data_IF_250329080763
#
_entry.id   IF_250329080763
#
_cell.length_a   1.000
_cell.length_b   1.000
_cell.length_c   1.000
_cell.angle_alpha   90.00
_cell.angle_beta   90.00
_cell.angle_gamma   90.00
#
_symmetry.space_group_name_H-M   'P 1'
#
loop_
_entity.id
_entity.type
_entity.pdbx_description
1 polymer ?
#
# COMPACT_ATOMS: atom_id res chain seq x y z
N UNK A 1 -12.12 23.21 11.20
CA UNK A 1 -10.68 22.69 11.53
C UNK A 1 -10.16 21.74 9.51
N UNK A 2 -9.24 22.00 9.83
CA UNK A 2 -8.50 21.04 8.34
C UNK A 2 -8.35 19.94 9.04
N UNK A 3 -8.74 18.79 7.99
CA UNK A 3 -8.92 17.41 8.59
C UNK A 3 -7.00 17.06 8.47
N UNK A 4 -7.37 16.18 9.46
CA UNK A 4 -5.96 15.49 10.15
C UNK A 4 -5.61 14.42 8.92
N UNK A 5 -6.39 13.54 8.53
CA UNK A 5 -5.87 12.78 7.64
C UNK A 5 -7.30 12.57 6.61
N UNK A 6 -7.19 11.62 5.39
CA UNK A 6 -7.68 11.76 4.38
C UNK A 6 -8.34 10.25 4.19
N UNK A 7 -9.26 9.42 4.32
CA UNK A 7 -9.48 8.53 3.86
C UNK A 7 -10.18 8.34 2.48
N UNK A 8 -10.14 7.44 1.79
CA UNK A 8 -10.36 6.76 0.63
C UNK A 8 -11.73 6.33 0.72
N UNK A 9 -12.67 6.33 0.08
CA UNK A 9 -14.00 5.31 0.18
C UNK A 9 -14.49 4.82 -0.61
N UNK A 10 -13.87 3.63 -0.99
CA UNK A 10 -15.10 3.03 -2.12
C UNK A 10 -16.12 2.11 -1.62
N UNK A 11 -17.34 2.84 -1.90
CA UNK A 11 -18.72 1.98 -1.60
C UNK A 11 -19.74 2.83 -3.12
N UNK A 12 -20.08 2.35 -3.36
CA UNK A 12 -21.49 2.19 -5.26
C UNK A 12 -22.20 3.10 -4.95
N UNK A 13 -22.92 3.10 -3.41
CA UNK A 13 -23.84 3.53 -3.29
C UNK A 13 -23.36 5.16 -2.32
N UNK A 14 -23.61 6.17 -3.51
CA UNK A 14 -22.96 7.16 -3.10
C UNK A 14 -23.71 8.38 -0.98
N UNK A 15 -25.07 7.10 -0.89
CA UNK A 15 -25.16 7.72 0.36
C UNK A 15 -24.60 7.59 1.45
N UNK A 16 -24.12 6.30 1.15
CA UNK A 16 -22.81 5.59 2.79
C UNK A 16 -21.91 5.97 2.65
N UNK A 17 -21.66 6.49 1.14
CA UNK A 17 -20.00 7.87 1.36
C UNK A 17 -20.70 9.06 2.12
N UNK A 18 -21.56 9.68 1.78
CA UNK A 18 -22.17 10.86 2.44
C UNK A 18 -22.38 10.53 3.97
N UNK A 19 -22.89 9.35 4.54
CA UNK A 19 -23.27 9.11 5.90
C UNK A 19 -22.09 9.02 6.39
N UNK A 20 -20.83 8.13 6.16
CA UNK A 20 -19.58 7.83 6.93
C UNK A 20 -18.93 9.26 6.98
N UNK A 21 -18.85 9.92 5.41
CA UNK A 21 -18.15 11.34 5.82
C UNK A 21 -18.71 12.05 6.87
N UNK A 22 -19.86 12.00 6.72
CA UNK A 22 -20.40 13.28 8.38
C UNK A 22 -20.01 12.46 9.75
N UNK A 23 -20.03 11.37 9.82
CA UNK A 23 -19.44 10.28 11.10
C UNK A 23 -17.94 10.85 11.41
N UNK A 24 -17.09 10.54 10.48
CA UNK A 24 -15.83 11.09 10.44
C UNK A 24 -15.27 12.00 10.54
N UNK A 25 -15.82 12.66 9.95
CA UNK A 25 -15.51 14.39 9.84
C UNK A 25 -15.28 14.74 11.46
N UNK A 26 -15.97 14.59 12.19
CA UNK A 26 -15.87 15.05 13.72
C UNK A 26 -14.91 14.66 14.46
N UNK A 27 -14.06 13.28 13.80
CA UNK A 27 -13.27 12.46 14.48
C UNK A 27 -11.69 13.78 14.19
N UNK A 28 -11.83 14.29 12.81
CA UNK A 28 -10.61 15.11 12.10
C UNK A 28 -10.20 14.37 10.74
N UNK A 29 -11.14 13.51 10.18
CA UNK A 29 -11.03 12.82 9.14
C UNK A 29 -11.68 13.33 7.79
N UNK A 30 -11.48 13.41 6.73
CA UNK A 30 -11.72 13.91 5.44
C UNK A 30 -12.26 12.60 4.49
N UNK A 31 -13.07 12.07 3.95
CA UNK A 31 -14.02 11.06 2.90
C UNK A 31 -13.55 11.47 1.73
N UNK A 32 -13.14 10.83 0.88
CA UNK A 32 -12.60 10.96 -0.95
C UNK A 32 -13.75 10.10 -1.14
N UNK A 33 -15.15 10.18 -1.76
CA UNK A 33 -16.04 8.85 -2.18
C UNK A 33 -15.09 9.06 -4.09
N UNK A 34 -15.71 7.67 -4.91
CA UNK A 34 -14.67 7.43 -6.04
C UNK A 34 -16.27 7.61 -7.21
N UNK A 35 -16.03 7.85 -8.08
CA UNK A 35 -17.10 7.82 -9.09
C UNK A 35 -17.29 6.58 -9.79
N UNK A 36 -19.08 6.10 -9.63
CA UNK A 36 -19.04 5.06 -10.15
C UNK A 36 -19.91 5.42 -11.70
N UNK A 37 -19.90 4.37 -12.35
CA UNK A 37 -20.89 4.24 -13.77
C UNK A 37 -21.03 2.90 -14.18
N UNK A 38 -21.70 2.71 -14.92
CA UNK A 38 -22.37 1.23 -15.55
C UNK A 38 -21.41 1.16 -16.46
N UNK A 39 -20.94 -0.12 -15.90
CA UNK A 39 -20.15 -1.34 -16.52
C UNK A 39 -18.78 -0.85 -16.47
N UNK A 40 -18.31 -0.15 -15.50
CA UNK A 40 -16.53 0.25 -14.83
C UNK A 40 -16.15 -0.62 -14.73
N UNK A 41 -14.57 -0.69 -14.95
CA UNK A 41 -13.87 -2.04 -14.79
C UNK A 41 -13.53 -1.68 -13.25
N UNK A 42 -12.19 -2.62 -12.97
CA UNK A 42 -11.72 -2.31 -11.68
C UNK A 42 -10.44 -1.26 -12.15
N UNK A 43 -9.64 -1.87 -13.25
CA UNK A 43 -8.85 -1.04 -13.68
C UNK A 43 -9.07 0.57 -13.28
N UNK A 44 -10.50 1.13 -13.98
CA UNK A 44 -11.13 2.34 -13.87
C UNK A 44 -11.00 3.33 -12.49
N UNK A 45 -11.71 2.25 -11.70
CA UNK A 45 -11.66 2.62 -10.45
C UNK A 45 -10.49 2.60 -9.54
N UNK A 46 -9.53 1.49 -9.76
CA UNK A 46 -8.16 1.96 -9.17
C UNK A 46 -7.41 3.03 -10.15
N UNK A 47 -7.45 3.37 -11.08
CA UNK A 47 -6.80 4.56 -11.27
C UNK A 47 -7.50 5.90 -10.49
N UNK A 48 -8.48 6.37 -10.23
CA UNK A 48 -9.02 7.33 -9.45
C UNK A 48 -8.59 6.99 -8.33
N UNK A 49 -8.42 5.96 -7.77
CA UNK A 49 -7.74 5.22 -5.85
C UNK A 49 -6.45 5.86 -5.99
N UNK A 50 -5.47 5.49 -7.04
CA UNK A 50 -4.18 5.98 -7.35
C UNK A 50 -3.88 6.86 -7.57
N UNK A 51 -4.82 7.68 -8.14
CA UNK A 51 -4.84 9.21 -8.43
C UNK A 51 -4.86 10.48 -7.01
N UNK A 52 -5.76 9.72 -6.07
CA UNK A 52 -6.22 10.36 -5.08
C UNK A 52 -4.98 10.48 -3.65
N UNK A 53 -5.27 11.79 -3.10
CA UNK A 53 -3.72 11.85 -2.53
C UNK A 53 -4.62 11.13 -0.87
N UNK A 54 -4.76 9.76 -0.43
CA UNK A 54 -5.22 9.61 0.64
C UNK A 54 -4.29 8.56 1.67
N UNK A 55 -4.47 9.02 2.87
CA UNK A 55 -3.77 8.59 4.01
C UNK A 55 -4.30 7.07 4.66
N UNK A 56 -5.70 6.30 3.69
CA UNK A 56 -6.21 5.04 4.34
C UNK A 56 -6.89 5.54 3.18
N UNK A 57 -7.38 3.49 2.83
CA UNK A 57 -8.71 3.19 2.16
C UNK A 57 -9.34 2.56 2.44
N UNK A 58 -10.97 2.97 2.69
CA UNK A 58 -11.84 1.83 3.10
C UNK A 58 -12.52 1.50 1.92
N UNK A 59 -13.14 0.42 1.87
CA UNK A 59 -13.60 -0.86 1.02
C UNK A 59 -14.77 -1.20 1.33
N UNK A 60 -15.92 -0.69 0.46
CA UNK A 60 -17.38 -1.95 0.89
C UNK A 60 -16.94 -3.58 0.01
N UNK A 61 -17.58 -4.27 0.87
CA UNK A 61 -17.47 -5.41 0.10
C UNK A 61 -18.14 -5.95 -1.03
N UNK A 62 -19.55 -5.59 -0.81
CA UNK A 62 -20.64 -5.92 -1.71
C UNK A 62 -20.72 -4.38 -3.05
N UNK A 63 -20.02 -4.72 -3.68
CA UNK A 63 -20.10 -3.22 -4.49
C UNK A 63 -21.21 -3.43 -5.85
N UNK A 64 -21.25 -4.81 -6.19
CA UNK A 64 -21.70 -5.32 -7.40
C UNK A 64 -23.53 -5.53 -6.81
N UNK A 65 -24.32 -4.87 -5.98
CA UNK A 65 -25.40 -4.88 -5.52
C UNK A 65 -26.15 -4.44 -6.74
N UNK A 66 -25.96 -2.96 -7.19
CA UNK A 66 -26.58 -2.32 -7.93
C UNK A 66 -25.94 -2.75 -9.40
N UNK A 67 -25.79 -3.91 -9.75
CA UNK A 67 -25.41 -4.23 -11.29
C UNK A 67 -24.53 -3.07 -11.97
N UNK A 68 -23.80 -2.23 -11.48
CA UNK A 68 -23.05 -1.13 -11.73
C UNK A 68 -21.69 -1.63 -12.39
N UNK A 69 -21.16 -2.13 -11.58
CA UNK A 69 -19.59 -3.02 -11.70
C UNK A 69 -20.38 -4.81 -11.55
N UNK A 70 -19.06 -5.38 -12.25
CA UNK A 70 -18.69 -7.13 -12.09
C UNK A 70 -18.27 -7.31 -11.01
N UNK A 71 -17.32 -6.60 -10.49
CA UNK A 71 -16.34 -7.05 -8.88
C UNK A 71 -16.83 -6.51 -7.41
N UNK A 72 -16.27 -6.76 -6.75
CA UNK A 72 -16.62 -7.08 -5.33
C UNK A 72 -15.56 -6.29 -4.47
N UNK A 73 -15.30 -5.79 -3.68
CA UNK A 73 -14.20 -5.43 -2.50
C UNK A 73 -13.19 -6.21 -2.28
N UNK A 74 -13.04 -7.59 -2.23
CA UNK A 74 -12.05 -8.77 -1.81
C UNK A 74 -11.36 -8.12 -3.65
N UNK A 75 -11.91 -8.35 -4.53
CA UNK A 75 -11.10 -8.18 -6.07
C UNK A 75 -10.13 -6.74 -5.65
N UNK A 76 -10.60 -5.61 -5.34
CA UNK A 76 -10.36 -4.30 -5.09
C UNK A 76 -9.23 -4.49 -4.06
N UNK A 77 -9.31 -4.96 -2.91
CA UNK A 77 -8.33 -4.93 -1.73
C UNK A 77 -7.24 -6.16 -2.18
N UNK A 78 -7.02 -7.09 -3.59
CA UNK A 78 -6.20 -7.72 -3.56
C UNK A 78 -5.24 -6.81 -4.80
N UNK A 79 -6.25 -6.25 -5.62
CA UNK A 79 -5.24 -5.20 -6.11
C UNK A 79 -5.16 -4.00 -5.83
N UNK A 80 -5.21 -3.77 -4.91
CA UNK A 80 -4.28 -2.79 -4.12
C UNK A 80 -3.46 -3.26 -2.73
N UNK A 81 -3.78 -4.67 -2.24
CA UNK A 81 -2.28 -4.80 -1.60
C UNK A 81 -1.40 -5.33 -2.26
N UNK A 82 -1.26 -6.33 -3.64
CA UNK A 82 -0.10 -6.07 -4.46
C UNK A 82 0.39 -4.65 -5.10
N UNK A 83 -0.02 -3.79 -5.04
CA UNK A 83 0.31 -2.67 -5.68
C UNK A 83 0.96 -1.70 -4.71
N UNK A 84 0.39 -1.49 -3.88
CA UNK A 84 1.00 -1.43 -2.11
C UNK A 84 0.58 -1.86 -1.08
N UNK A 85 1.60 -2.72 -0.86
CA UNK A 85 1.75 -3.36 0.74
C UNK A 85 1.89 -2.85 1.26
N UNK A 86 1.22 -2.68 2.86
CA UNK A 86 1.52 -2.11 4.05
C UNK A 86 1.26 -0.98 4.04
N UNK A 87 0.23 -0.08 2.66
CA UNK A 87 -0.33 0.92 3.08
C UNK A 87 -1.65 0.55 3.74
N UNK A 88 -1.96 1.31 4.79
CA UNK A 88 -3.12 0.74 5.46
C UNK A 88 -4.60 0.91 4.92
N UNK A 89 -5.46 -0.14 4.62
CA UNK A 89 -6.51 -0.55 4.32
C UNK A 89 -7.39 -1.25 4.64
N UNK A 90 -8.83 -1.20 4.73
CA UNK A 90 -9.78 -1.88 5.05
C UNK A 90 -10.90 -2.78 4.65
N UNK A 91 -11.73 -3.54 5.18
CA UNK A 91 -13.02 -3.76 4.31
C UNK A 91 -14.25 -3.39 5.34
N UNK A 92 -14.82 -2.32 4.65
CA UNK A 92 -15.97 -1.81 5.56
C UNK A 92 -17.60 -2.39 5.43
N UNK A 93 -17.88 -2.71 6.00
CA UNK A 93 -19.14 -3.43 5.25
C UNK A 93 -20.34 -4.11 6.29
N UNK A 94 -21.22 -4.12 6.14
CA UNK A 94 -22.49 -4.93 6.86
C UNK A 94 -22.91 -6.50 6.38
N UNK A 95 -21.82 -6.92 5.53
CA UNK A 95 -21.90 -8.50 4.51
C UNK A 95 -20.46 -8.88 5.17
N UNK A 96 -20.57 -9.01 6.50
CA UNK A 96 -18.96 -9.37 7.28
C UNK A 96 -18.88 -10.86 6.53
N UNK A 97 -19.68 -11.59 7.15
CA UNK A 97 -19.94 -13.06 6.99
C UNK A 97 -19.74 -13.43 5.03
N UNK A 98 -20.04 -12.58 4.13
CA UNK A 98 -19.68 -12.99 3.09
C UNK A 98 -18.17 -12.42 2.30
N UNK A 99 -17.45 -11.36 2.77
CA UNK A 99 -16.60 -10.86 2.74
C UNK A 99 -15.26 -12.24 3.32
N UNK A 100 -15.23 -12.54 4.96
CA UNK A 100 -14.44 -13.53 5.09
C UNK A 100 -14.43 -14.41 4.40
N UNK A 101 -14.84 -15.20 3.84
CA UNK A 101 -14.17 -16.57 2.94
C UNK A 101 -13.00 -16.03 1.97
N UNK A 102 -13.52 -14.69 1.09
CA UNK A 102 -12.55 -13.85 0.24
C UNK A 102 -11.65 -13.12 0.43
N UNK A 103 -11.20 -12.57 1.78
CA UNK A 103 -10.31 -11.62 1.84
C UNK A 103 -9.64 -12.70 3.05
N UNK A 104 -8.53 -12.69 2.34
CA UNK A 104 -6.94 -13.17 3.29
C UNK A 104 -6.67 -12.73 4.58
N UNK A 105 -6.63 -11.73 5.00
CA UNK A 105 -6.86 -10.75 6.54
C UNK A 105 -8.45 -10.61 7.16
N UNK A 106 -8.38 -11.49 7.88
CA UNK A 106 -10.22 -11.31 8.18
C UNK A 106 -9.89 -9.78 9.09
N UNK A 107 -8.78 -9.64 9.85
CA UNK A 107 -8.73 -8.51 10.77
C UNK A 107 -8.80 -7.28 10.28
N UNK A 108 -8.50 -6.85 8.93
CA UNK A 108 -9.56 -5.84 8.47
C UNK A 108 -10.60 -5.24 8.09
N UNK A 109 -11.40 -6.73 8.03
CA UNK A 109 -13.22 -5.89 8.02
C UNK A 109 -13.27 -6.11 9.20
N UNK A 110 -14.27 -4.86 9.32
CA UNK A 110 -15.04 -4.10 10.19
C UNK A 110 -16.24 -4.18 9.98
N UNK A 111 -17.16 -4.27 10.54
CA UNK A 111 -18.70 -4.27 10.51
C UNK A 111 -19.24 -2.88 10.65
N UNK A 112 -19.97 -2.47 9.33
CA UNK A 112 -20.43 -0.98 9.69
C UNK A 112 -21.66 -0.70 10.71
N UNK A 113 -22.09 -1.48 11.33
CA UNK A 113 -23.57 -2.00 11.99
C UNK A 113 -23.21 -1.81 13.42
N UNK A 114 -21.80 -2.95 13.72
CA UNK A 114 -21.08 -2.67 14.56
C UNK A 114 -20.09 -1.50 15.30
N UNK A 115 -19.80 -0.47 14.32
CA UNK A 115 -19.12 0.46 14.29
C UNK A 115 -19.75 2.05 14.56
N UNK A 116 -20.83 2.17 13.62
CA UNK A 116 -21.59 3.08 13.92
C UNK A 116 -23.37 3.00 14.28
N UNK A 117 -23.65 2.22 14.98
CA UNK A 117 -25.06 1.95 15.41
C UNK A 117 -25.74 3.32 15.87
N UNK A 118 -26.76 2.99 16.14
CA UNK A 118 -27.65 4.17 16.79
C UNK A 118 -27.99 3.82 18.63
N UNK A 119 -27.27 3.33 19.21
CA UNK A 119 -27.51 2.56 20.49
C UNK A 119 -26.51 3.77 21.31
N UNK A 120 -26.50 4.14 22.40
CA UNK A 120 -25.36 4.73 23.68
C UNK A 120 -24.32 4.40 23.91
N UNK A 121 -23.75 3.00 23.47
CA UNK A 121 -22.66 2.22 23.45
C UNK A 121 -21.65 2.61 22.56
N UNK A 122 -22.40 3.72 21.37
CA UNK A 122 -21.53 3.58 20.10
C UNK A 122 -20.23 4.62 20.38
N UNK A 123 -20.38 5.31 21.32
CA UNK A 123 -19.39 6.70 21.02
C UNK A 123 -18.20 6.09 21.34
N UNK A 124 -17.99 4.92 22.15
CA UNK A 124 -17.01 4.01 22.58
C UNK A 124 -16.41 3.61 21.67
N UNK A 125 -17.39 2.28 20.67
CA UNK A 125 -16.85 1.85 19.63
C UNK A 125 -16.43 2.89 18.47
N UNK A 126 -17.23 3.68 18.19
CA UNK A 126 -16.91 4.40 16.93
C UNK A 126 -15.64 5.54 17.06
N UNK A 127 -15.34 5.61 18.42
CA UNK A 127 -13.70 6.12 19.11
C UNK A 127 -12.48 5.24 18.92
N UNK A 128 -12.86 3.80 18.92
CA UNK A 128 -12.19 2.46 19.12
C UNK A 128 -11.24 2.02 17.56
N UNK A 129 -12.82 2.30 17.02
CA UNK A 129 -12.34 2.22 15.02
C UNK A 129 -11.73 3.30 14.49
N UNK A 130 -12.02 4.62 14.99
CA UNK A 130 -11.08 5.74 14.49
C UNK A 130 -9.71 5.70 15.45
N UNK A 131 -9.05 4.91 16.51
CA UNK A 131 -7.93 5.16 16.68
C UNK A 131 -7.58 4.12 16.29
N UNK A 132 -8.02 2.61 15.60
CA UNK A 132 -7.91 1.99 14.77
C UNK A 132 -6.70 2.46 13.30
N UNK A 133 -7.83 3.40 12.80
CA UNK A 133 -7.78 4.22 11.68
C UNK A 133 -6.47 4.92 11.90
N UNK A 134 -6.25 5.72 12.95
CA UNK A 134 -5.41 6.80 13.15
C UNK A 134 -3.74 5.89 13.46
N UNK A 135 -3.82 4.98 14.04
CA UNK A 135 -2.51 4.06 14.15
C UNK A 135 -2.07 3.58 13.01
N UNK A 136 -3.06 2.73 12.33
CA UNK A 136 -2.72 2.15 11.46
C UNK A 136 -1.73 2.99 10.18
N UNK A 137 -2.22 4.87 9.86
CA UNK A 137 -2.09 5.48 9.45
C UNK A 137 -0.56 5.88 9.90
N UNK A 138 -0.52 6.50 11.12
CA UNK A 138 0.55 6.75 12.11
C UNK A 138 1.84 5.45 11.42
N UNK A 139 1.50 4.69 11.52
CA UNK A 139 2.18 3.13 11.78
C UNK A 139 3.50 3.20 10.05
N UNK A 140 2.33 3.21 8.95
CA UNK A 140 2.51 3.34 7.89
C UNK A 140 3.49 4.34 7.66
N UNK A 141 3.30 5.19 8.18
CA UNK A 141 3.90 7.07 7.95
C UNK A 141 5.63 6.65 8.88
N UNK A 142 5.13 6.51 9.87
CA UNK A 142 6.67 5.52 10.71
C UNK A 142 7.09 4.81 9.81
N UNK A 143 6.59 4.10 9.46
CA UNK A 143 7.46 2.75 8.89
C UNK A 143 8.49 3.85 7.67
N UNK A 144 8.20 4.35 7.00
CA UNK A 144 8.15 5.04 5.72
C UNK A 144 9.38 6.02 6.38
N UNK A 145 9.43 7.13 7.27
CA UNK A 145 10.06 7.32 7.89
C UNK A 145 11.34 7.26 8.20
N UNK A 146 11.77 5.69 8.86
CA UNK A 146 12.74 5.39 9.36
C UNK A 146 13.30 4.79 7.81
N UNK A 147 12.84 4.67 6.72
CA UNK A 147 13.15 3.69 6.19
C UNK A 147 14.22 4.99 5.26
N UNK A 148 13.62 6.26 5.16
CA UNK A 148 14.26 7.32 4.61
C UNK A 148 15.19 7.79 5.43
N UNK A 149 15.05 7.96 6.77
CA UNK A 149 16.47 8.17 7.88
C UNK A 149 17.51 7.57 7.52
N UNK A 150 17.20 5.56 7.20
CA UNK A 150 18.22 4.57 7.37
C UNK A 150 18.98 4.84 5.98
N UNK A 151 18.25 5.92 4.69
CA UNK A 151 18.66 6.08 3.55
C UNK A 151 20.04 6.82 3.77
N UNK A 152 19.23 8.47 4.68
CA UNK A 152 19.98 9.72 4.66
C UNK A 152 21.26 9.25 5.86
N UNK A 153 21.19 8.53 6.33
CA UNK A 153 22.59 7.55 7.14
C UNK A 153 23.00 7.33 5.82
N UNK A 154 23.07 6.30 5.11
CA UNK A 154 23.82 5.25 4.28
C UNK A 154 24.63 6.49 3.36
N UNK A 155 23.90 7.38 2.47
CA UNK A 155 24.14 8.33 1.92
C UNK A 155 25.14 9.15 2.34
N UNK A 156 25.02 9.54 4.08
CA UNK A 156 25.88 10.59 4.38
C UNK A 156 27.43 9.65 4.18
N UNK A 157 27.93 8.67 4.38
CA UNK A 157 28.68 7.75 4.29
C UNK A 157 29.13 7.36 3.39
N UNK A 158 28.78 7.83 1.91
CA UNK A 158 29.35 7.10 0.88
C UNK A 158 30.66 8.11 0.87
N UNK A 159 30.73 8.84 0.78
CA UNK A 159 31.98 9.58 0.57
C UNK A 159 33.42 8.95 1.45
N UNK A 160 33.12 8.46 2.70
CA UNK A 160 33.95 8.10 3.73
C UNK A 160 34.17 6.81 3.07
N UNK A 161 36.05 6.09 3.76
CA UNK A 161 36.46 5.30 3.56
C UNK A 161 35.30 4.27 4.77
N UNK A 162 34.00 4.49 5.38
CA UNK A 162 33.91 3.56 5.96
C UNK A 162 32.66 2.88 4.83
N UNK A 163 32.48 3.07 4.01
CA UNK A 163 31.08 2.81 3.04
C UNK A 163 32.00 1.58 2.77
N UNK A 164 30.98 0.09 2.70
CA UNK A 164 31.54 -0.89 2.46
C UNK A 164 30.54 -1.19 1.34
N UNK A 165 30.74 -2.43 0.62
CA UNK A 165 29.53 -2.91 -0.49
C UNK A 165 28.16 -3.73 0.54
N UNK A 166 28.39 -4.18 1.89
CA UNK A 166 27.52 -4.07 2.51
C UNK A 166 26.31 -2.89 2.74
N UNK A 167 27.02 -1.96 2.96
CA UNK A 167 26.20 -0.35 3.20
C UNK A 167 25.62 -0.15 1.43
N UNK A 168 26.11 -0.49 0.38
CA UNK A 168 25.69 -0.52 -0.74
C UNK A 168 24.30 -1.24 -0.63
N UNK A 169 24.76 -2.39 -0.75
CA UNK A 169 23.39 -3.63 -0.90
C UNK A 169 22.62 -2.96 -0.02
N UNK A 170 22.41 -2.78 0.84
CA UNK A 170 21.70 -2.34 1.68
C UNK A 170 20.95 -0.85 1.04
N UNK A 171 21.61 -0.39 0.87
CA UNK A 171 21.05 1.52 0.14
C UNK A 171 19.80 0.64 -0.65
N UNK A 172 20.17 -0.03 -1.67
CA UNK A 172 19.32 -0.42 -2.54
C UNK A 172 18.46 -1.15 -2.53
N UNK A 173 18.61 -1.77 -1.67
CA UNK A 173 17.48 -2.39 -0.32
C UNK A 173 16.20 -1.75 -0.37
N UNK A 174 16.85 -0.87 0.24
CA UNK A 174 16.09 0.19 1.38
C UNK A 174 15.24 1.64 0.40
N UNK A 175 16.35 1.71 -1.09
CA UNK A 175 15.46 2.27 -1.64
C UNK A 175 14.38 1.84 -3.06
N UNK A 176 14.51 0.19 -2.99
CA UNK A 176 13.35 -0.63 -3.61
C UNK A 176 12.27 -0.32 -2.74
N UNK A 177 12.47 -0.69 -1.84
CA UNK A 177 11.67 -0.78 -1.06
C UNK A 177 10.54 0.42 -0.61
N UNK A 178 11.51 1.25 -0.65
CA UNK A 178 10.84 2.82 -0.17
C UNK A 178 9.69 3.08 -1.92
N UNK A 179 10.69 2.62 -2.57
CA UNK A 179 10.01 3.12 -3.87
C UNK A 179 8.68 2.48 -4.22
N UNK A 180 8.46 1.24 -3.73
CA UNK A 180 6.74 0.24 -3.61
C UNK A 180 6.01 0.85 -2.68
N UNK A 181 6.48 1.50 -1.83
CA UNK A 181 5.69 2.19 -0.23
C UNK A 181 5.26 3.57 -0.71
N UNK A 182 6.21 4.31 -1.14
CA UNK A 182 6.11 5.74 -1.34
C UNK A 182 6.45 6.18 -2.57
N UNK A 183 4.95 6.15 -3.70
CA UNK A 183 5.19 7.26 -5.06
C UNK A 183 6.04 8.23 -4.94
N UNK A 184 6.22 9.69 -3.89
CA UNK A 184 6.70 10.55 -4.21
C UNK A 184 7.85 10.53 -4.17
N UNK A 185 8.77 9.56 -3.29
CA UNK A 185 9.73 9.07 -2.77
C UNK A 185 10.72 9.00 -4.38
N UNK A 186 10.49 8.82 -5.30
CA UNK A 186 11.30 8.91 -6.60
C UNK A 186 11.16 9.98 -7.52
N UNK A 187 10.73 10.87 -7.11
CA UNK A 187 11.15 12.36 -7.40
C UNK A 187 12.32 12.84 -6.08
N UNK A 188 12.66 12.47 -4.81
CA UNK A 188 13.24 13.22 -4.18
C UNK A 188 14.78 11.97 -4.52
N UNK A 189 15.00 11.68 -4.89
CA UNK A 189 16.42 10.82 -5.35
C UNK A 189 17.08 11.57 -6.31
N UNK A 190 18.38 11.96 -5.70
CA UNK A 190 18.77 12.59 -6.92
C UNK A 190 19.47 11.59 -7.74
N UNK A 191 19.42 12.23 -9.28
CA UNK A 191 19.89 10.97 -10.58
C UNK A 191 20.83 10.70 -9.73
N UNK A 192 21.92 11.52 -9.38
CA UNK A 192 23.51 11.03 -8.92
C UNK A 192 23.45 9.78 -7.97
N UNK A 193 22.34 9.31 -7.60
CA UNK A 193 22.35 8.65 -6.82
C UNK A 193 21.47 6.81 -7.53
N UNK A 194 21.18 7.21 -8.71
CA UNK A 194 20.45 6.14 -9.55
C UNK A 194 21.75 6.72 -10.65
N UNK A 195 22.37 5.65 -10.78
CA UNK A 195 23.21 5.59 -11.53
C UNK A 195 23.25 4.71 -12.28
N UNK A 196 22.34 4.63 -13.55
CA UNK A 196 21.99 3.61 -13.97
C UNK A 196 23.22 2.62 -14.32
N UNK A 197 24.29 3.38 -14.47
CA UNK A 197 25.76 2.56 -15.00
C UNK A 197 26.09 1.86 -13.94
N UNK A 198 26.00 1.45 -12.85
CA UNK A 198 26.39 1.27 -11.86
C UNK A 198 25.18 -0.03 -11.63
N UNK A 199 23.89 0.02 -11.79
CA UNK A 199 22.92 -1.21 -11.66
C UNK A 199 23.14 -1.77 -13.26
N UNK A 200 23.74 -1.28 -14.13
CA UNK A 200 24.34 -1.70 -15.59
C UNK A 200 25.40 -2.99 -15.14
N UNK A 201 26.43 -2.16 -14.84
CA UNK A 201 27.35 -3.18 -14.11
C UNK A 201 27.03 -3.78 -13.06
N UNK A 202 26.36 -4.14 -11.91
CA UNK A 202 26.33 -5.12 -11.41
C UNK A 202 25.64 -5.88 -12.35
N UNK A 203 24.55 -5.81 -13.28
CA UNK A 203 23.81 -6.58 -14.19
C UNK A 203 24.46 -7.58 -15.09
N UNK A 204 25.44 -6.72 -15.25
CA UNK A 204 26.81 -7.43 -16.42
C UNK A 204 27.43 -8.45 -15.24
N UNK A 205 27.78 -7.81 -14.07
CA UNK A 205 28.57 -9.01 -13.44
C UNK A 205 27.74 -10.44 -12.93
N UNK A 206 26.55 -9.83 -12.86
CA UNK A 206 25.59 -11.23 -12.38
C UNK A 206 25.76 -11.74 -13.59
N UNK A 207 25.39 -11.73 -14.99
CA UNK A 207 25.16 -12.22 -16.46
C UNK A 207 26.16 -13.02 -16.59
N UNK A 208 27.48 -12.25 -16.29
CA UNK A 208 28.99 -12.90 -16.70
C UNK A 208 29.48 -13.66 -15.44
N UNK A 209 28.91 -13.37 -14.10
CA UNK A 209 28.82 -14.65 -13.16
C UNK A 209 27.94 -15.84 -13.25
N UNK A 210 26.92 -15.67 -13.72
CA UNK A 210 25.74 -17.21 -14.54
C UNK A 210 26.72 -17.84 -14.97
N UNK A 211 27.06 -17.00 -16.44
CA UNK A 211 27.44 -17.74 -17.57
C UNK A 211 29.10 -18.40 -17.13
N UNK A 212 29.78 -18.15 -15.96
CA UNK A 212 31.01 -18.87 -15.91
C UNK A 212 30.78 -19.77 -14.90
N UNK A 213 29.73 -19.44 -13.76
CA UNK A 213 29.07 -20.56 -13.30
C UNK A 213 29.02 -22.19 -14.34
N UNK A 214 27.93 -21.72 -15.20
CA UNK A 214 27.66 -22.87 -16.19
C UNK A 214 28.71 -23.61 -16.99
N UNK A 215 29.66 -22.65 -17.29
CA UNK A 215 30.92 -23.05 -17.85
C UNK A 215 31.58 -23.87 -16.76
N UNK A 216 31.59 -23.96 -16.22
CA UNK A 216 31.86 -24.39 -14.51
C UNK A 216 31.70 -25.90 -14.70
N UNK A 217 30.32 -25.56 -14.40
CA UNK A 217 29.03 -26.76 -14.16
C UNK A 217 29.60 -27.96 -15.81
N UNK A 218 30.03 -27.44 -16.94
CA UNK A 218 30.21 -28.55 -17.95
C UNK A 218 30.92 -28.90 -17.97
N UNK A 219 31.98 -28.11 -17.79
CA UNK A 219 33.59 -28.80 -17.88
C UNK A 219 33.99 -30.15 -16.94
N UNK A 220 32.87 -29.88 -16.01
CA UNK A 220 32.86 -30.75 -14.42
C UNK A 220 32.31 -31.98 -15.13
N UNK A 221 30.96 -32.07 -16.23
CA UNK A 221 30.18 -32.96 -16.94
C UNK A 221 31.55 -33.90 -17.84
N UNK A 222 32.08 -32.97 -18.45
CA UNK A 222 32.98 -33.22 -19.49
C UNK A 222 34.13 -33.82 -19.00
N UNK A 223 34.46 -34.04 -17.67
CA UNK A 223 36.19 -34.23 -17.17
C UNK A 223 35.54 -35.78 -15.82
N UNK A 224 34.12 -36.11 -16.01
CA UNK A 224 33.54 -37.48 -15.28
C UNK A 224 33.08 -38.23 -16.18
N UNK A 225 33.66 -38.24 -17.39
CA UNK A 225 33.66 -39.81 -18.16
C UNK A 225 34.20 -40.67 -18.96
#
# INVERSE_FOLDING_TARGET
>A
MEAKYKIGYIDEDIKQVKKYSRCLKDFGFEVIGYDFHQGMSLEELMCQVYESDIDLLMIDYKLNEGNIVAFNGDAVESDFYDKRPLFPHIIFTNKVEQAEPFVEDWKIIFDKDEVFSEEDEDEERALRFVTILEKSIEQYKNHIEKKKDKISILLSKINSTEFSSVDENELIKLQKELMNLDKTFVQEIPEKLISYEKLDKISTLRIESEKFLDNLIKSKKDSGS
#
